data_IF_565467515334
#
_entry.id   IF_565467515334
#
_cell.length_a   1.000
_cell.length_b   1.000
_cell.length_c   1.000
_cell.angle_alpha   90.00
_cell.angle_beta   90.00
_cell.angle_gamma   90.00
#
_symmetry.space_group_name_H-M   'P 1'
#
loop_
_entity.id
_entity.type
_entity.pdbx_description
1 polymer ?
#
# COMPACT_ATOMS: atom_id res chain seq x y z
N UNK A 1 -35.39 62.63 5.89
CA UNK A 1 -33.75 62.41 5.18
C UNK A 1 -33.55 60.85 5.17
N UNK A 2 -34.03 59.98 4.99
CA UNK A 2 -33.38 58.27 5.61
C UNK A 2 -32.02 58.16 4.78
N UNK A 3 -31.21 57.87 5.79
CA UNK A 3 -30.08 57.44 4.92
C UNK A 3 -29.92 56.24 4.78
N UNK A 4 -29.94 55.89 3.55
CA UNK A 4 -29.93 54.68 3.22
C UNK A 4 -28.20 53.55 3.64
N UNK A 5 -27.93 52.94 4.53
CA UNK A 5 -27.07 51.94 4.98
C UNK A 5 -27.09 50.86 3.59
N UNK A 6 -26.29 51.06 2.90
CA UNK A 6 -25.33 50.18 1.85
C UNK A 6 -24.30 48.37 2.41
N UNK A 7 -25.13 47.75 2.76
CA UNK A 7 -24.04 46.67 3.64
C UNK A 7 -23.91 45.96 2.58
N UNK A 8 -22.47 46.70 2.54
CA UNK A 8 -21.76 45.78 1.27
C UNK A 8 -21.58 44.23 1.56
N UNK A 9 -22.31 43.13 1.17
CA UNK A 9 -21.74 41.35 1.76
C UNK A 9 -20.90 41.48 1.05
N UNK A 10 -19.67 41.07 1.24
CA UNK A 10 -18.57 40.23 0.90
C UNK A 10 -18.82 38.58 0.55
N UNK A 11 -19.28 38.03 -0.15
CA UNK A 11 -19.67 36.61 -0.67
C UNK A 11 -17.73 36.27 -0.71
N UNK A 12 -17.23 36.18 0.61
CA UNK A 12 -15.74 34.96 0.08
C UNK A 12 -16.83 33.60 0.04
N UNK A 13 -16.63 33.42 -1.09
CA UNK A 13 -16.63 31.80 -1.88
C UNK A 13 -15.62 30.90 -0.70
N UNK A 14 -15.86 30.04 -0.31
CA UNK A 14 -15.27 29.53 0.50
C UNK A 14 -15.01 28.26 -0.79
N UNK A 15 -13.85 28.37 -1.14
CA UNK A 15 -13.51 26.96 -2.62
C UNK A 15 -13.74 25.73 -1.39
N UNK A 16 -14.58 25.01 -1.69
CA UNK A 16 -14.74 23.55 -1.04
C UNK A 16 -13.34 22.63 -1.74
N UNK A 17 -12.63 22.46 -0.71
CA UNK A 17 -11.60 21.55 -1.21
C UNK A 17 -12.34 19.88 -0.95
N UNK A 18 -12.81 19.75 -2.46
CA UNK A 18 -13.25 17.84 -2.64
C UNK A 18 -12.35 17.31 -2.06
N UNK A 19 -12.68 16.47 -1.43
CA UNK A 19 -12.30 15.28 -0.60
C UNK A 19 -11.71 14.41 -1.11
N UNK A 20 -10.88 14.52 -1.38
CA UNK A 20 -10.24 13.39 -2.55
C UNK A 20 -10.81 11.60 -1.80
N UNK A 21 -11.54 10.69 -1.91
CA UNK A 21 -11.24 9.45 -0.81
C UNK A 21 -11.47 8.04 -1.80
N UNK A 22 -10.85 7.16 -1.45
CA UNK A 22 -10.54 5.91 -1.92
C UNK A 22 -12.30 5.06 -1.61
N UNK A 23 -12.69 4.49 -2.68
CA UNK A 23 -14.15 4.15 -2.58
C UNK A 23 -13.55 2.86 -2.33
N UNK A 24 -12.67 2.09 -2.51
CA UNK A 24 -12.43 0.63 -1.99
C UNK A 24 -11.07 0.00 -2.50
N UNK A 25 -10.64 -0.65 -1.63
CA UNK A 25 -8.76 -0.70 -1.08
C UNK A 25 -9.23 -2.11 -0.42
N UNK A 26 -8.55 -2.98 -1.53
CA UNK A 26 -8.74 -4.83 -1.24
C UNK A 26 -7.09 -5.27 -2.06
N UNK A 27 -7.46 -6.53 -1.80
CA UNK A 27 -6.02 -7.45 -2.37
C UNK A 27 -6.85 -8.99 -2.47
N UNK A 28 -5.60 -8.91 -3.60
CA UNK A 28 -5.57 -10.90 -4.28
C UNK A 28 -4.67 -11.14 -4.13
N UNK A 29 -4.35 -12.26 -3.63
CA UNK A 29 -3.16 -13.61 -3.81
C UNK A 29 -3.44 -13.94 -4.67
N UNK A 30 -1.79 -13.93 -5.47
CA UNK A 30 -1.36 -14.31 -7.08
C UNK A 30 -0.31 -15.65 -6.81
N UNK A 31 -0.81 -16.13 -5.55
CA UNK A 31 0.29 -17.07 -5.27
C UNK A 31 2.07 -16.98 -4.29
N UNK A 32 2.59 -17.69 -3.92
CA UNK A 32 3.71 -17.16 -2.28
C UNK A 32 4.94 -16.76 -2.93
N UNK A 33 4.92 -15.69 -2.65
CA UNK A 33 4.51 -14.55 -2.01
C UNK A 33 4.13 -13.17 -2.38
N UNK A 34 3.40 -13.50 -3.42
CA UNK A 34 2.64 -11.87 -4.38
C UNK A 34 1.26 -11.69 -4.01
N UNK A 35 1.42 -11.14 -3.56
CA UNK A 35 0.21 -9.62 -3.23
C UNK A 35 -0.43 -8.64 -4.04
N UNK A 36 -1.58 -8.49 -4.76
CA UNK A 36 -1.92 -7.38 -5.64
C UNK A 36 -2.81 -6.65 -4.88
N UNK A 37 -2.29 -5.77 -4.98
CA UNK A 37 -3.35 -4.51 -4.18
C UNK A 37 -4.16 -3.94 -5.18
N UNK A 38 -5.78 -3.36 -5.18
CA UNK A 38 -6.40 -2.71 -5.93
C UNK A 38 -6.89 -1.75 -5.32
N UNK A 39 -7.29 -0.27 -5.55
CA UNK A 39 -8.32 0.84 -5.01
C UNK A 39 -8.73 1.34 -6.05
N UNK A 40 -9.72 1.68 -5.55
CA UNK A 40 -10.50 2.52 -6.91
C UNK A 40 -10.83 3.65 -6.06
N UNK A 41 -10.94 4.93 -6.76
CA UNK A 41 -10.96 6.02 -6.33
C UNK A 41 -12.33 6.71 -6.26
N UNK A 42 -12.83 7.72 -6.37
CA UNK A 42 -13.90 8.78 -6.12
C UNK A 42 -13.38 9.85 -7.37
N UNK A 43 -12.52 10.25 -7.08
CA UNK A 43 -11.87 10.96 -8.43
C UNK A 43 -10.53 10.93 -7.96
N UNK A 44 -9.58 11.93 -9.57
CA UNK A 44 -7.95 11.90 -8.89
C UNK A 44 -7.98 13.28 -9.41
N UNK A 45 -8.49 14.20 -8.79
CA UNK A 45 -8.39 15.73 -9.47
C UNK A 45 -7.25 15.97 -8.57
N UNK A 46 -6.05 16.73 -8.59
CA UNK A 46 -5.21 17.59 -8.01
C UNK A 46 -4.39 16.39 -7.46
N UNK A 47 -4.50 15.41 -7.55
CA UNK A 47 -3.43 14.07 -7.13
C UNK A 47 -2.18 13.77 -8.59
N UNK A 48 -0.94 13.85 -8.12
CA UNK A 48 0.31 13.73 -9.19
C UNK A 48 0.46 12.29 -9.08
N UNK A 49 0.24 11.00 -8.36
CA UNK A 49 -0.09 10.11 -8.35
C UNK A 49 -0.13 9.32 -6.66
N UNK A 50 0.52 7.71 -6.57
CA UNK A 50 -0.15 7.29 -5.28
C UNK A 50 1.36 6.49 -4.71
N UNK A 51 1.23 5.94 -3.51
CA UNK A 51 2.37 5.26 -3.04
C UNK A 51 2.00 4.18 -2.42
N UNK A 52 1.87 2.71 -2.38
CA UNK A 52 1.67 2.05 -1.19
C UNK A 52 3.15 1.86 -0.22
N UNK A 53 2.36 1.40 0.93
CA UNK A 53 3.37 1.83 2.21
C UNK A 53 2.98 0.21 2.88
N UNK A 54 3.85 -0.26 3.11
CA UNK A 54 3.60 -1.90 3.83
C UNK A 54 4.08 -1.73 5.70
N UNK A 55 3.60 -2.62 6.42
CA UNK A 55 4.03 -2.76 8.06
C UNK A 55 3.86 -3.96 8.29
N UNK A 56 4.68 -4.62 9.08
CA UNK A 56 4.78 -5.70 9.58
C UNK A 56 4.09 -5.82 11.30
N UNK A 57 3.67 -4.55 11.89
CA UNK A 57 3.18 -3.83 12.88
C UNK A 57 2.00 -3.01 12.97
N UNK A 58 1.78 -2.88 11.96
CA UNK A 58 0.38 -2.25 11.54
C UNK A 58 1.00 -0.24 12.49
N UNK A 59 2.39 0.22 13.07
CA UNK A 59 2.80 0.90 13.56
C UNK A 59 3.47 1.69 12.87
N UNK A 60 4.89 1.23 11.89
CA UNK A 60 5.87 1.55 11.33
C UNK A 60 5.73 0.96 9.72
N UNK A 61 5.43 1.78 8.89
CA UNK A 61 4.94 1.75 7.20
C UNK A 61 6.00 2.49 6.32
N UNK A 62 6.71 1.46 5.48
CA UNK A 62 7.44 1.76 4.73
C UNK A 62 7.29 1.85 3.06
N UNK A 63 7.29 2.49 2.00
CA UNK A 63 7.08 2.59 0.98
C UNK A 63 7.39 1.20 0.51
N UNK A 64 6.82 0.88 -0.10
CA UNK A 64 7.20 -0.72 -1.05
C UNK A 64 6.91 -0.39 -2.85
N UNK A 65 6.19 0.33 -2.81
CA UNK A 65 6.71 1.33 -4.39
C UNK A 65 6.72 2.09 -4.90
N UNK A 66 7.45 2.28 -5.94
CA UNK A 66 7.59 3.46 -6.55
C UNK A 66 6.48 4.28 -6.80
N UNK A 67 6.37 5.69 -7.09
CA UNK A 67 5.65 6.22 -7.48
C UNK A 67 4.91 6.05 -8.47
N UNK A 68 3.19 5.84 -8.12
CA UNK A 68 2.59 5.51 -9.44
C UNK A 68 1.99 6.57 -9.54
N UNK A 69 1.92 6.87 -11.10
CA UNK A 69 1.43 8.19 -11.57
C UNK A 69 0.22 8.02 -11.30
N UNK A 70 -0.64 9.29 -11.39
CA UNK A 70 -1.76 9.52 -11.50
C UNK A 70 -2.14 9.99 -12.70
N UNK A 71 -2.91 8.68 -13.30
CA UNK A 71 -3.30 9.28 -15.29
C UNK A 71 -4.92 9.54 -15.61
N UNK A 72 -5.52 10.02 -14.63
CA UNK A 72 -6.64 10.37 -14.52
C UNK A 72 -7.66 9.47 -14.33
N UNK A 73 -7.28 7.90 -14.32
CA UNK A 73 -8.24 6.67 -14.00
C UNK A 73 -8.26 7.29 -12.85
N UNK A 74 -9.61 5.95 -12.72
CA UNK A 74 -9.84 5.89 -11.20
C UNK A 74 -9.67 4.60 -10.73
N UNK A 75 -9.33 3.39 -11.24
CA UNK A 75 -9.11 2.29 -10.91
C UNK A 75 -7.68 2.01 -11.25
N UNK A 76 -6.77 1.77 -9.91
CA UNK A 76 -5.36 1.34 -9.48
C UNK A 76 -4.58 0.04 -9.35
N UNK A 77 -3.58 -0.35 -9.79
CA UNK A 77 -3.57 -1.45 -9.24
C UNK A 77 -1.58 -1.59 -8.97
N UNK A 78 -1.24 -2.22 -7.59
CA UNK A 78 -0.08 -2.61 -7.21
C UNK A 78 0.28 -4.18 -6.97
N UNK A 79 1.35 -4.77 -7.56
CA UNK A 79 1.76 -5.59 -7.06
C UNK A 79 3.00 -5.55 -6.09
N UNK A 80 3.10 -6.92 -5.11
CA UNK A 80 3.89 -6.21 -3.83
C UNK A 80 4.66 -7.99 -4.10
N UNK A 81 5.97 -8.11 -3.36
CA UNK A 81 6.21 -9.62 -3.49
C UNK A 81 7.01 -9.53 -1.79
N UNK A 82 6.10 -9.49 -0.54
CA UNK A 82 6.53 -9.99 0.41
C UNK A 82 7.40 -10.73 0.61
N UNK A 83 8.76 -10.87 1.30
CA UNK A 83 9.22 -12.07 2.04
C UNK A 83 10.11 -12.30 0.72
N UNK A 84 10.35 -11.65 -0.71
CA UNK A 84 11.56 -11.40 -1.38
C UNK A 84 13.00 -11.44 -1.07
N UNK A 85 13.49 -12.68 0.27
CA UNK A 85 14.92 -12.37 0.63
C UNK A 85 14.67 -12.47 2.50
N UNK A 86 13.78 -13.40 2.46
CA UNK A 86 13.64 -14.00 3.39
C UNK A 86 14.66 -15.36 3.33
N UNK A 87 16.08 -14.61 3.50
CA UNK A 87 17.05 -15.92 3.59
C UNK A 87 17.15 -17.16 4.53
N UNK A 88 16.94 -18.31 4.16
CA UNK A 88 16.05 -19.38 5.54
C UNK A 88 17.40 -19.34 6.67
N UNK A 89 16.56 -18.60 7.81
CA UNK A 89 17.46 -18.01 8.70
C UNK A 89 17.41 -19.00 9.58
N UNK A 90 19.10 -19.67 9.63
CA UNK A 90 19.07 -20.85 10.27
C UNK A 90 18.17 -21.64 10.87
N UNK A 91 17.29 -22.14 10.09
CA UNK A 91 16.59 -23.30 10.93
C UNK A 91 17.31 -24.61 10.80
N UNK A 92 18.14 -24.73 12.26
CA UNK A 92 19.08 -25.96 12.64
C UNK A 92 18.38 -27.38 12.04
N UNK A 93 19.11 -27.34 11.06
CA UNK A 93 19.11 -29.00 11.06
C UNK A 93 17.41 -30.13 11.07
N UNK A 94 17.28 -29.80 10.33
CA UNK A 94 15.82 -31.33 9.95
C UNK A 94 15.03 -30.14 8.63
N UNK A 95 14.60 -30.92 7.80
CA UNK A 95 14.00 -30.55 6.28
C UNK A 95 12.49 -30.40 6.29
N UNK A 96 12.60 -29.95 7.39
CA UNK A 96 10.69 -28.89 7.56
C UNK A 96 10.59 -27.69 6.65
N UNK A 97 9.73 -27.77 6.02
CA UNK A 97 9.57 -26.79 5.09
C UNK A 97 8.50 -26.44 6.24
N UNK A 98 8.94 -25.40 7.31
CA UNK A 98 8.53 -24.17 7.95
C UNK A 98 7.72 -23.21 7.05
N UNK A 99 6.38 -23.80 6.83
CA UNK A 99 5.57 -22.08 6.49
C UNK A 99 5.30 -21.48 7.64
N UNK A 100 5.97 -20.09 7.10
CA UNK A 100 5.69 -18.86 8.46
C UNK A 100 4.86 -18.06 7.81
N UNK A 101 3.86 -18.53 8.83
CA UNK A 101 2.67 -16.98 8.74
C UNK A 101 3.19 -15.81 9.22
N UNK A 102 2.93 -15.12 8.19
CA UNK A 102 2.86 -13.40 8.28
C UNK A 102 2.37 -13.05 7.72
N UNK A 103 1.66 -11.69 9.03
CA UNK A 103 0.88 -10.47 8.43
C UNK A 103 1.42 -9.45 8.18
N UNK A 104 1.05 -8.77 7.24
CA UNK A 104 1.15 -7.46 6.45
C UNK A 104 0.63 -6.46 6.43
N UNK A 105 0.27 -5.18 6.69
CA UNK A 105 -0.45 -4.41 6.76
C UNK A 105 -0.15 -3.12 5.53
N UNK A 106 -1.00 -3.14 4.93
CA UNK A 106 -0.45 -1.99 3.47
C UNK A 106 -1.68 -0.60 3.67
N UNK A 107 -1.45 -0.02 3.51
CA UNK A 107 -2.02 1.69 3.08
C UNK A 107 -1.07 2.30 1.92
N UNK A 108 -2.80 2.98 1.88
CA UNK A 108 -2.17 4.22 0.34
C UNK A 108 -1.93 5.23 0.88
N UNK A 109 -1.16 6.06 0.66
CA UNK A 109 -0.17 7.54 0.16
C UNK A 109 -0.60 8.20 -0.80
N UNK A 110 -1.19 9.42 -0.86
CA UNK A 110 -1.38 10.42 -2.12
C UNK A 110 0.08 11.12 -2.34
N UNK A 111 0.23 11.34 -3.26
CA UNK A 111 1.35 12.57 -4.31
C UNK A 111 0.46 13.66 -3.71
N UNK A 112 0.64 14.81 -4.10
CA UNK A 112 -0.05 16.38 -3.74
C UNK A 112 0.62 16.97 -4.23
N UNK A 113 0.46 18.32 -5.15
CA UNK A 113 1.60 18.86 -5.61
C UNK A 113 2.52 19.73 -5.11
N UNK A 114 1.05 20.55 -3.92
CA UNK A 114 1.19 21.43 -2.74
C UNK A 114 1.85 20.91 -1.42
N UNK A 115 0.84 19.98 -1.55
CA UNK A 115 1.07 19.14 0.30
C UNK A 115 1.79 17.90 0.59
N UNK A 116 2.75 17.58 -1.02
CA UNK A 116 3.60 16.52 -0.30
C UNK A 116 2.94 14.66 -0.53
N UNK A 117 3.67 13.89 0.64
CA UNK A 117 3.19 12.32 1.13
C UNK A 117 1.46 12.93 1.80
N UNK A 118 0.42 12.60 1.30
CA UNK A 118 -0.56 12.64 2.44
C UNK A 118 -1.18 11.07 2.72
N UNK A 119 -1.43 10.37 3.97
CA UNK A 119 -1.96 8.93 3.82
C UNK A 119 -3.30 9.46 3.78
N UNK A 120 -4.03 8.13 3.19
CA UNK A 120 -5.34 7.94 2.80
C UNK A 120 -6.32 8.12 4.29
N UNK A 121 -7.54 8.07 3.71
CA UNK A 121 -8.49 8.02 4.79
C UNK A 121 -8.94 6.53 5.34
N UNK A 122 -9.02 5.68 4.22
CA UNK A 122 -9.15 4.40 4.23
C UNK A 122 -7.99 3.41 5.09
N UNK A 123 -9.09 2.82 5.77
CA UNK A 123 -7.93 1.84 6.75
C UNK A 123 -7.08 1.25 6.53
N UNK A 124 -6.07 0.62 7.11
CA UNK A 124 -4.88 0.22 6.38
C UNK A 124 -5.54 -1.47 6.57
N UNK A 125 -4.99 -2.36 4.85
CA UNK A 125 -5.31 -3.22 4.58
C UNK A 125 -4.62 -4.48 5.43
N UNK A 126 -5.20 -5.49 6.23
CA UNK A 126 -4.38 -6.47 6.96
C UNK A 126 -4.50 -7.84 5.61
N UNK A 127 -3.27 -8.07 5.33
CA UNK A 127 -3.10 -9.24 4.88
C UNK A 127 -2.24 -10.78 5.50
N UNK A 128 -2.60 -11.44 5.90
CA UNK A 128 -1.91 -12.67 6.26
C UNK A 128 -1.59 -13.52 5.13
N UNK A 129 -0.65 -13.76 5.30
CA UNK A 129 0.46 -14.60 4.04
C UNK A 129 1.25 -16.28 4.75
N UNK A 130 0.96 -17.12 4.20
CA UNK A 130 1.98 -18.37 4.75
C UNK A 130 3.21 -18.46 3.43
N UNK A 131 4.20 -18.55 3.68
CA UNK A 131 5.24 -17.82 2.95
C UNK A 131 5.99 -19.62 3.30
N UNK A 132 6.45 -20.04 1.82
CA UNK A 132 6.50 -21.27 1.73
C UNK A 132 8.22 -21.13 1.68
N UNK A 133 8.88 -21.43 2.71
CA UNK A 133 10.38 -21.26 2.08
C UNK A 133 10.90 -23.24 2.27
N UNK A 134 11.76 -22.81 0.74
CA UNK A 134 11.94 -24.38 0.43
C UNK A 134 13.66 -24.15 0.88
N UNK A 135 13.85 -25.42 1.62
CA UNK A 135 15.17 -25.48 2.66
C UNK A 135 15.76 -26.31 1.69
N UNK A 136 16.50 -25.65 0.65
CA UNK A 136 17.44 -26.13 -0.32
C UNK A 136 18.93 -26.62 0.66
N UNK A 137 19.00 -27.94 1.32
CA UNK A 137 20.17 -27.63 1.85
C UNK A 137 21.25 -28.41 1.08
N UNK A 138 22.17 -27.49 0.77
CA UNK A 138 23.35 -28.22 0.19
C UNK A 138 24.13 -29.65 0.36
N UNK A 139 23.58 -29.96 1.64
CA UNK A 139 24.29 -31.19 2.18
C UNK A 139 23.72 -32.68 1.42
N UNK A 140 22.17 -32.36 1.02
CA UNK A 140 22.12 -33.59 -0.15
C UNK A 140 22.42 -33.59 -1.29
N UNK A 141 22.88 -32.61 -2.16
CA UNK A 141 22.93 -32.64 -3.44
C UNK A 141 24.67 -33.09 -3.45
N UNK A 142 25.75 -32.91 -2.29
CA UNK A 142 26.88 -33.03 -1.98
C UNK A 142 27.17 -34.82 -1.64
N UNK A 143 25.98 -35.65 -1.26
CA UNK A 143 25.74 -36.65 -1.13
C UNK A 143 25.70 -37.51 -2.29
N UNK A 144 25.09 -37.22 -3.37
CA UNK A 144 24.55 -37.61 -4.40
C UNK A 144 25.68 -38.08 -5.85
N UNK A 145 26.72 -37.01 -5.27
CA UNK A 145 28.16 -37.53 -6.34
C UNK A 145 29.17 -37.93 -5.68
N UNK A 146 28.99 -38.75 -4.71
CA UNK A 146 30.20 -39.64 -3.97
C UNK A 146 29.48 -41.40 -4.39
#
# INVERSE_FOLDING_TARGET
MKRLSIILLLSLSAWVAHATEVLSFHYQLLGDPAVRLVWEMDNTNGILGFEVERSTDNSHFTSVSSSIFCNGELDYEFTDYPGQGLNSLNLGDKGHRTDIEQTYYYRLVYLLPNQGRQVSSAPALEVDLQLNTVSTTWGGIKAMFR
#
